data_IF_318848614514
#
_entry.id   IF_318848614514
#
_cell.length_a   1.000
_cell.length_b   1.000
_cell.length_c   1.000
_cell.angle_alpha   90.00
_cell.angle_beta   90.00
_cell.angle_gamma   90.00
#
_symmetry.space_group_name_H-M   'P 1'
#
loop_
_entity.id
_entity.type
_entity.pdbx_description
1 polymer ?
#
# COMPACT_ATOMS: atom_id res chain seq x y z
N UNK A 1 5.62 -3.90 -34.18
CA UNK A 1 4.37 -4.96 -33.94
C UNK A 1 4.79 -4.76 -35.62
N UNK A 2 5.05 -5.88 -36.17
CA UNK A 2 5.32 -6.71 -37.69
C UNK A 2 3.59 -6.65 -38.43
N UNK A 3 3.71 -6.57 -39.75
CA UNK A 3 1.79 -6.12 -39.99
C UNK A 3 1.18 -7.25 -40.02
N UNK A 4 1.83 -8.62 -39.96
CA UNK A 4 0.99 -9.92 -39.90
C UNK A 4 0.80 -9.67 -38.31
N UNK A 5 1.23 -9.41 -37.24
CA UNK A 5 1.07 -9.62 -36.08
C UNK A 5 -0.20 -8.13 -35.57
N UNK A 6 -0.10 -7.19 -36.44
CA UNK A 6 -1.29 -5.93 -36.03
C UNK A 6 -2.81 -6.67 -36.74
N UNK A 7 -2.72 -7.52 -37.47
CA UNK A 7 -3.64 -8.29 -37.97
C UNK A 7 -4.59 -9.02 -36.96
N UNK A 8 -3.78 -9.73 -36.06
CA UNK A 8 -3.53 -10.61 -35.24
C UNK A 8 -4.32 -9.56 -33.66
N UNK A 9 -4.36 -8.42 -34.17
CA UNK A 9 -4.57 -7.79 -32.92
C UNK A 9 -5.87 -6.63 -33.12
N UNK A 10 -6.68 -7.17 -33.32
CA UNK A 10 -7.88 -6.49 -33.84
C UNK A 10 -8.96 -5.46 -33.09
N UNK A 11 -8.88 -5.75 -31.56
CA UNK A 11 -9.26 -5.09 -30.19
C UNK A 11 -7.91 -4.52 -30.09
N UNK A 12 -8.19 -2.88 -29.90
CA UNK A 12 -7.43 -2.11 -28.86
C UNK A 12 -7.55 -1.27 -27.84
N UNK A 13 -7.02 -1.53 -26.37
CA UNK A 13 -7.80 -0.63 -25.44
C UNK A 13 -6.67 -0.04 -24.79
N UNK A 14 -7.19 1.13 -24.54
CA UNK A 14 -5.97 2.03 -23.78
C UNK A 14 -6.37 1.66 -22.10
N UNK A 15 -5.69 1.92 -21.21
CA UNK A 15 -5.95 2.26 -19.51
C UNK A 15 -5.32 3.28 -19.66
N UNK A 16 -5.98 4.22 -18.29
CA UNK A 16 -5.82 4.85 -17.45
C UNK A 16 -5.07 4.84 -16.61
N UNK A 17 -4.41 6.05 -16.11
CA UNK A 17 -2.97 6.31 -15.27
C UNK A 17 -4.20 6.01 -13.83
N UNK A 18 -3.51 5.70 -12.94
CA UNK A 18 -4.10 5.69 -11.63
C UNK A 18 -3.81 7.03 -10.58
N UNK A 19 -5.16 7.17 -9.82
CA UNK A 19 -5.03 8.13 -9.12
C UNK A 19 -5.23 7.38 -7.53
N UNK A 20 -5.00 8.67 -6.41
CA UNK A 20 -5.10 8.51 -5.37
C UNK A 20 -6.66 7.80 -5.05
N UNK A 21 -7.68 8.30 -5.59
CA UNK A 21 -8.72 7.60 -5.33
C UNK A 21 -8.89 6.28 -5.66
N UNK A 22 -8.29 6.12 -7.01
CA UNK A 22 -7.78 4.39 -6.92
C UNK A 22 -6.97 3.73 -6.37
N UNK A 23 -6.34 4.31 -5.72
CA UNK A 23 -5.16 3.64 -4.81
C UNK A 23 -6.50 3.19 -3.26
N UNK A 24 -7.33 4.02 -3.00
CA UNK A 24 -7.79 4.08 -1.62
C UNK A 24 -9.03 3.00 -2.05
N UNK A 25 -9.39 2.38 -3.09
CA UNK A 25 -10.13 1.84 -3.87
C UNK A 25 -9.45 0.44 -3.49
N UNK A 26 -7.85 0.67 -4.57
CA UNK A 26 -7.53 -0.53 -4.04
C UNK A 26 -7.50 -1.51 -3.00
N UNK A 27 -6.86 -0.44 -1.72
CA UNK A 27 -6.48 -0.61 -0.38
C UNK A 27 -8.01 -1.42 0.01
N UNK A 28 -9.03 -1.08 -0.44
CA UNK A 28 -10.44 -1.35 0.21
C UNK A 28 -11.83 -2.40 -0.31
N UNK A 29 -11.70 -1.98 -1.51
CA UNK A 29 -12.57 -2.99 -2.23
C UNK A 29 -12.43 -4.05 -3.28
N UNK A 30 -11.13 -4.14 -3.63
CA UNK A 30 -10.66 -5.82 -4.23
C UNK A 30 -11.31 -7.26 -3.25
N UNK A 31 -11.60 -8.02 -3.82
CA UNK A 31 -11.10 -9.31 -2.82
C UNK A 31 -10.02 -9.42 -2.50
N UNK A 32 -9.92 -9.51 -0.97
CA UNK A 32 -8.32 -9.72 -0.79
C UNK A 32 -7.56 -8.79 -1.09
N UNK A 33 -8.08 -7.47 -0.55
CA UNK A 33 -7.11 -6.11 -0.37
C UNK A 33 -5.95 -5.96 0.36
N UNK A 34 -5.00 -5.69 0.22
CA UNK A 34 -4.01 -5.56 0.67
C UNK A 34 -4.13 -5.35 2.48
N UNK A 35 -4.90 -4.68 2.35
CA UNK A 35 -5.56 -4.14 4.35
C UNK A 35 -6.43 -5.46 4.78
N UNK A 36 -7.06 -5.77 3.96
CA UNK A 36 -7.44 -7.58 3.99
C UNK A 36 -6.90 -8.40 4.33
N UNK A 37 -5.26 -8.47 3.29
CA UNK A 37 -4.47 -9.82 3.86
C UNK A 37 -3.66 -9.09 5.07
N UNK A 38 -3.11 -8.08 5.23
CA UNK A 38 -2.70 -7.78 6.49
C UNK A 38 -3.66 -8.12 7.70
N UNK A 39 -4.44 -7.76 7.63
CA UNK A 39 -5.49 -7.81 8.84
C UNK A 39 -5.85 -9.30 9.29
N UNK A 40 -5.94 -10.04 7.96
CA UNK A 40 -6.34 -11.69 8.28
C UNK A 40 -5.18 -12.01 8.90
N UNK A 41 -3.64 -12.14 8.13
CA UNK A 41 -2.60 -12.58 8.47
C UNK A 41 -2.21 -12.29 10.35
N UNK A 42 -2.01 -10.76 10.72
CA UNK A 42 -1.64 -11.00 11.91
C UNK A 42 -3.03 -10.76 12.56
N UNK A 43 -3.84 -11.13 12.28
CA UNK A 43 -4.62 -12.07 12.96
C UNK A 43 -4.80 -13.52 13.66
N UNK A 44 -4.09 -14.11 12.43
CA UNK A 44 -3.39 -15.72 13.17
C UNK A 44 -2.23 -15.32 14.36
N UNK A 45 -2.26 -14.53 14.31
CA UNK A 45 -1.05 -14.16 15.73
C UNK A 45 -2.03 -13.53 16.36
N UNK A 46 -3.44 -13.10 16.61
CA UNK A 46 -4.02 -13.06 17.46
C UNK A 46 -4.24 -11.28 17.83
N UNK A 47 -3.25 -10.73 17.39
CA UNK A 47 -3.53 -8.95 16.84
C UNK A 47 -4.46 -8.30 16.06
N UNK A 48 -4.96 -7.44 16.51
CA UNK A 48 -6.11 -7.21 15.45
C UNK A 48 -5.73 -5.72 15.55
N UNK A 49 -5.96 -5.22 13.95
CA UNK A 49 -5.49 -4.40 12.70
C UNK A 49 -7.08 -3.77 12.73
N UNK A 50 -6.97 -2.58 12.15
CA UNK A 50 -7.99 -1.61 12.48
C UNK A 50 -7.55 -0.46 11.59
N UNK A 51 -7.88 -0.36 9.87
CA UNK A 51 -7.56 0.50 9.05
C UNK A 51 -8.67 1.86 9.19
N UNK A 52 -8.29 2.63 9.64
CA UNK A 52 -9.23 3.86 9.25
C UNK A 52 -9.23 5.08 7.78
N UNK A 53 -10.21 5.11 7.63
CA UNK A 53 -10.95 5.73 6.28
C UNK A 53 -9.50 6.88 6.12
N UNK A 54 -9.21 7.59 7.19
CA UNK A 54 -7.99 8.57 7.03
C UNK A 54 -6.72 7.78 6.98
N UNK A 55 -6.31 6.61 7.31
CA UNK A 55 -4.59 5.82 7.28
C UNK A 55 -5.05 5.38 5.81
N UNK A 56 -6.02 4.99 5.44
CA UNK A 56 -5.90 4.28 4.04
C UNK A 56 -6.12 5.38 3.00
N UNK A 57 -6.47 6.39 3.26
CA UNK A 57 -6.42 7.56 2.59
C UNK A 57 -4.86 8.14 2.49
N UNK A 58 -4.50 8.64 3.45
CA UNK A 58 -2.86 8.93 3.86
C UNK A 58 -1.97 7.89 3.10
N UNK A 59 -2.33 6.89 3.30
CA UNK A 59 -0.63 5.18 2.27
C UNK A 59 -1.41 5.77 1.09
N UNK A 60 -2.51 5.90 0.58
CA UNK A 60 -2.73 6.21 -1.16
C UNK A 60 -1.75 7.34 -1.54
N UNK A 61 -1.92 8.52 -0.63
CA UNK A 61 -1.31 9.81 -0.87
C UNK A 61 0.25 9.80 -0.84
N UNK A 62 1.01 9.15 0.16
CA UNK A 62 1.79 8.65 -0.02
C UNK A 62 2.47 7.83 -0.67
N UNK A 63 1.88 6.58 -1.19
CA UNK A 63 2.50 5.75 -2.48
C UNK A 63 2.18 6.75 -3.75
N UNK A 64 1.42 7.50 -3.70
CA UNK A 64 1.33 8.29 -5.00
C UNK A 64 2.48 9.54 -5.40
N UNK A 65 2.34 10.23 -4.08
CA UNK A 65 3.95 11.19 -3.94
C UNK A 65 5.18 10.32 -4.53
N UNK A 66 5.67 9.49 -3.65
CA UNK A 66 6.91 8.22 -4.18
C UNK A 66 6.43 8.08 -5.90
N UNK A 67 5.25 7.65 -6.30
CA UNK A 67 5.73 7.67 -7.68
C UNK A 67 5.83 8.33 -8.41
N UNK A 68 5.50 10.13 -7.85
CA UNK A 68 5.95 11.25 -8.34
C UNK A 68 7.15 11.70 -8.41
N UNK A 69 8.29 11.27 -7.27
CA UNK A 69 9.13 11.46 -6.82
C UNK A 69 10.16 10.86 -7.37
N UNK A 70 9.88 9.66 -7.30
CA UNK A 70 10.94 8.59 -8.20
C UNK A 70 9.96 7.81 -9.32
N UNK A 71 10.54 6.31 -9.63
CA UNK A 71 10.02 5.66 -10.52
C UNK A 71 8.68 5.01 -10.24
N UNK A 72 7.67 5.54 -11.59
CA UNK A 72 5.84 5.36 -11.20
C UNK A 72 6.21 3.85 -11.76
N UNK A 73 5.52 3.17 -10.43
CA UNK A 73 5.51 1.70 -10.59
C UNK A 73 3.98 1.20 -10.67
N UNK A 74 2.74 2.49 -10.30
CA UNK A 74 1.86 2.25 -10.40
C UNK A 74 1.51 1.70 -8.97
N UNK A 75 0.36 1.30 -8.83
CA UNK A 75 -0.47 0.50 -7.62
C UNK A 75 0.29 -0.32 -6.92
N UNK A 76 1.81 -0.89 -7.53
CA UNK A 76 2.87 -1.61 -6.63
C UNK A 76 3.34 -1.15 -5.21
N UNK A 77 3.48 0.15 -5.99
CA UNK A 77 4.05 0.99 -4.82
C UNK A 77 2.79 0.54 -3.32
N UNK A 78 1.88 0.46 -3.40
CA UNK A 78 0.97 0.19 -2.11
C UNK A 78 1.90 -0.98 -1.32
N UNK A 79 2.59 -2.21 -2.25
CA UNK A 79 3.32 -3.40 -1.79
C UNK A 79 4.19 -2.57 -0.22
N UNK A 80 5.34 -1.97 -0.57
CA UNK A 80 6.47 -1.81 -0.35
C UNK A 80 5.93 -0.69 0.51
N UNK A 81 5.24 -0.09 0.68
CA UNK A 81 4.46 1.11 1.64
C UNK A 81 4.01 0.64 3.02
N UNK A 82 2.93 -0.54 2.18
CA UNK A 82 2.01 -1.14 3.86
C UNK A 82 3.20 -2.13 4.16
N UNK A 83 4.18 -3.03 3.46
CA UNK A 83 5.72 -3.43 4.25
C UNK A 83 5.88 -2.99 5.43
N UNK A 84 6.73 -1.97 4.63
CA UNK A 84 7.44 -0.99 5.47
C UNK A 84 6.32 -0.33 6.96
N UNK A 85 5.15 0.45 6.90
CA UNK A 85 4.49 0.44 7.37
C UNK A 85 3.95 -0.36 8.79
N UNK A 86 4.35 -1.75 8.25
CA UNK A 86 3.43 -2.73 9.05
C UNK A 86 4.87 -3.34 10.33
N UNK A 87 5.99 -2.98 9.57
CA UNK A 87 7.13 -4.01 9.96
C UNK A 87 7.08 -3.79 11.35
N UNK A 88 7.23 -2.75 12.33
CA UNK A 88 7.28 -2.94 13.59
C UNK A 88 5.86 -3.50 14.26
N UNK A 89 5.13 -3.32 13.68
CA UNK A 89 3.57 -3.95 14.44
C UNK A 89 3.26 -5.08 13.80
N UNK A 90 4.54 -6.15 13.30
CA UNK A 90 4.77 -7.38 12.60
C UNK A 90 5.68 -7.89 13.72
N UNK A 91 6.76 -6.72 14.09
CA UNK A 91 7.83 -7.85 14.59
C UNK A 91 7.37 -8.12 16.44
N UNK A 92 6.33 -6.84 16.35
CA UNK A 92 5.71 -6.77 18.10
C UNK A 92 4.61 -7.73 18.23
N UNK A 93 4.29 -8.32 17.26
CA UNK A 93 3.04 -9.01 17.10
C UNK A 93 2.31 -9.66 18.37
N UNK A 94 3.40 -10.83 18.98
CA UNK A 94 3.23 -11.92 19.19
C UNK A 94 2.61 -10.86 20.84
N UNK A 95 4.00 -9.82 21.25
CA UNK A 95 3.96 -9.35 22.38
C UNK A 95 2.61 -8.41 22.22
N UNK A 96 2.35 -7.62 21.33
CA UNK A 96 0.81 -6.42 21.18
C UNK A 96 -0.17 -7.45 21.44
N UNK A 97 -0.22 -8.90 20.96
CA UNK A 97 -1.33 -10.06 21.20
C UNK A 97 -1.52 -10.42 22.41
N UNK A 98 -0.30 -10.83 22.98
CA UNK A 98 -0.52 -11.13 24.63
C UNK A 98 -0.90 -9.96 25.33
N UNK A 99 -0.66 -9.03 25.32
CA UNK A 99 -1.59 -7.67 26.11
C UNK A 99 -2.78 -7.43 24.91
N UNK A 100 -3.44 -8.07 24.83
CA UNK A 100 -4.84 -7.63 23.94
C UNK A 100 -4.90 -6.62 23.47
N UNK A 101 -4.31 -6.15 22.41
CA UNK A 101 -4.01 -4.33 22.13
C UNK A 101 -4.69 -4.47 20.54
N UNK A 102 -4.98 -3.48 20.04
CA UNK A 102 -5.79 -3.33 18.97
C UNK A 102 -4.83 -2.01 18.37
N UNK A 103 -4.20 -2.53 17.07
CA UNK A 103 -3.37 -1.73 16.26
C UNK A 103 -4.40 -0.58 15.49
N UNK A 104 -4.89 0.43 15.01
CA UNK A 104 -5.04 1.61 14.92
C UNK A 104 -4.34 2.00 14.11
N UNK A 105 -4.60 1.73 12.27
CA UNK A 105 -3.95 2.65 11.54
C UNK A 105 -4.76 3.69 11.01
N UNK A 106 -4.11 5.41 11.70
CA UNK A 106 -4.42 6.14 11.19
C UNK A 106 -3.70 7.12 10.83
N UNK A 107 -4.39 8.00 9.95
CA UNK A 107 -3.47 9.21 8.84
C UNK A 107 -1.99 9.59 10.31
N UNK A 108 -2.07 10.11 11.55
CA UNK A 108 -0.81 9.69 12.41
C UNK A 108 0.00 8.84 12.54
N UNK A 109 -0.44 7.45 12.80
CA UNK A 109 0.33 6.69 12.41
C UNK A 109 1.19 6.18 11.51
N UNK A 110 0.20 6.59 10.40
CA UNK A 110 0.84 6.60 8.56
C UNK A 110 1.94 7.70 9.01
N UNK A 111 2.03 8.81 9.22
CA UNK A 111 3.09 9.94 8.86
C UNK A 111 4.60 9.98 9.88
N UNK A 112 3.93 9.83 11.18
CA UNK A 112 4.86 8.44 12.09
C UNK A 112 5.93 7.50 11.22
N UNK A 113 5.81 6.88 10.46
CA UNK A 113 6.34 5.86 9.88
C UNK A 113 6.87 5.99 9.01
N UNK A 114 6.18 6.98 7.76
CA UNK A 114 6.41 7.01 6.65
C UNK A 114 7.12 8.14 6.34
N UNK A 115 6.49 9.59 6.65
CA UNK A 115 6.69 10.91 6.39
C UNK A 115 8.31 11.25 6.32
N UNK A 116 9.36 10.82 6.81
CA UNK A 116 10.49 10.76 6.74
C UNK A 116 10.90 9.96 5.85
N UNK A 117 10.72 9.13 5.46
CA UNK A 117 11.30 7.99 4.42
C UNK A 117 10.66 8.58 2.76
N UNK A 118 9.20 9.31 2.65
CA UNK A 118 8.59 9.76 1.61
C UNK A 118 9.10 11.56 1.44
N UNK A 119 10.27 11.85 2.01
CA UNK A 119 10.43 13.30 1.82
C UNK A 119 11.72 13.26 1.27
N UNK A 120 12.60 11.83 1.51
CA UNK A 120 13.90 11.78 1.32
C UNK A 120 13.90 10.75 -0.29
N UNK A 121 14.40 11.00 -1.27
CA UNK A 121 14.25 10.65 -2.52
C UNK A 121 15.01 9.69 -2.93
N UNK A 122 16.37 9.40 -1.93
CA UNK A 122 17.26 8.82 -2.20
C UNK A 122 16.86 7.43 -1.48
N UNK A 123 16.34 7.41 0.18
CA UNK A 123 15.92 6.74 0.84
C UNK A 123 14.37 6.38 0.38
N UNK A 124 13.96 6.80 0.19
CA UNK A 124 12.62 5.96 -1.59
C UNK A 124 13.36 5.25 -2.21
N UNK A 125 13.60 5.79 -3.22
CA UNK A 125 14.67 4.39 -4.03
C UNK A 125 15.31 3.65 -3.30
N UNK A 126 15.15 3.24 -2.49
CA UNK A 126 15.82 1.97 -2.08
C UNK A 126 15.15 0.85 -0.72
N UNK A 127 14.18 1.92 -0.25
CA UNK A 127 13.46 1.17 0.67
C UNK A 127 11.79 1.40 0.32
N UNK A 128 11.47 1.98 -0.48
CA UNK A 128 9.78 2.46 -0.97
C UNK A 128 9.80 1.92 -2.25
#
# INVERSE_FOLDING_TARGET
LIPELQGRLPVRVELEALGVEDFERILTEPRASLTTQYRELLGTEGLKLDFTSEGVKRIAEISWEVNETTENIGARRLHTVLERLLEEASFEASEKSAAGETVVIDAAFVDQHLEELAKNEDLSRFIL
#
